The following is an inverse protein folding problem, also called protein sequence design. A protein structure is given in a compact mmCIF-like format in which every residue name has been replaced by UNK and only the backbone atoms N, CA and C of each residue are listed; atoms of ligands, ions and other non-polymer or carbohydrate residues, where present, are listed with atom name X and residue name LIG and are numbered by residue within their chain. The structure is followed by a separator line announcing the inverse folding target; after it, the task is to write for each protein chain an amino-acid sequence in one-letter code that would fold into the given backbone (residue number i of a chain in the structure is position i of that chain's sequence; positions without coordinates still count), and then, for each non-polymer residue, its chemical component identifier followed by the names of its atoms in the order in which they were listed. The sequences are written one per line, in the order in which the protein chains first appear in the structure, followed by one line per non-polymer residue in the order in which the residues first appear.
data_IF_917950756817
#
_entry.id   IF_917950756817
#
_cell.length_a   1.000
_cell.length_b   1.000
_cell.length_c   1.000
_cell.angle_alpha   90.00
_cell.angle_beta   90.00
_cell.angle_gamma   90.00
#
_symmetry.space_group_name_H-M   'P 1'
#
loop_
_entity.id
_entity.type
_entity.pdbx_description
1 polymer ?
#
# COMPACT_ATOMS: atom_id res chain seq x y z
N UNK A 1 -21.52 22.93 11.08
CA UNK A 1 -22.64 21.65 10.89
C UNK A 1 -22.61 20.93 12.36
N UNK A 2 -24.04 21.45 12.48
CA UNK A 2 -24.69 21.27 13.56
C UNK A 2 -24.28 19.55 14.23
N UNK A 3 -24.44 19.55 15.18
CA UNK A 3 -23.74 17.85 16.36
C UNK A 3 -24.37 17.18 15.83
N UNK A 4 -25.61 17.46 15.54
CA UNK A 4 -26.79 16.44 15.17
C UNK A 4 -26.66 15.49 13.85
N UNK A 5 -26.33 16.09 12.67
CA UNK A 5 -25.95 15.95 11.64
C UNK A 5 -24.15 14.68 11.34
N UNK A 6 -23.60 14.70 12.04
CA UNK A 6 -22.72 13.88 12.68
C UNK A 6 -22.90 12.17 12.98
N UNK A 7 -23.25 11.18 11.97
CA UNK A 7 -23.38 9.67 12.54
C UNK A 7 -21.50 9.01 12.77
N UNK A 8 -22.06 8.08 13.67
CA UNK A 8 -20.92 6.97 13.79
C UNK A 8 -20.97 6.05 12.53
N UNK A 9 -20.03 5.97 12.04
CA UNK A 9 -19.19 4.79 10.91
C UNK A 9 -18.70 4.34 10.89
N UNK A 10 -18.24 3.27 10.68
CA UNK A 10 -16.60 2.20 10.56
C UNK A 10 -16.12 2.00 8.75
N UNK A 11 -14.99 2.99 8.82
CA UNK A 11 -14.12 2.99 7.62
C UNK A 11 -13.28 2.02 7.25
N UNK A 12 -14.27 0.14 7.87
CA UNK A 12 -13.46 -0.62 7.53
C UNK A 12 -12.98 -1.37 8.96
N UNK A 13 -12.10 -2.62 8.48
CA UNK A 13 -11.35 -2.72 9.72
C UNK A 13 -10.09 -2.23 10.58
N UNK A 14 -9.53 -2.23 11.35
CA UNK A 14 -7.90 -2.07 11.40
C UNK A 14 -7.54 -2.94 12.51
N UNK A 15 -5.62 -2.70 12.52
CA UNK A 15 -5.29 -3.38 13.62
C UNK A 15 -5.46 -3.53 15.17
N UNK A 16 -6.26 -2.51 15.70
CA UNK A 16 -6.95 -2.90 16.76
C UNK A 16 -8.17 -2.66 17.38
N UNK A 17 -9.15 -3.18 15.87
CA UNK A 17 -10.36 -3.34 15.84
C UNK A 17 -11.16 -2.04 14.75
N UNK A 18 -12.48 -2.10 14.87
CA UNK A 18 -13.03 -1.10 13.49
C UNK A 18 -12.69 0.18 13.82
N UNK A 19 -12.76 0.42 12.65
CA UNK A 19 -12.24 2.04 12.97
C UNK A 19 -12.96 2.99 12.60
N UNK A 20 -13.63 3.58 13.44
CA UNK A 20 -14.58 4.33 13.89
C UNK A 20 -14.53 5.73 14.09
N UNK A 21 -15.33 6.09 13.24
CA UNK A 21 -15.15 7.76 13.20
C UNK A 21 -16.67 8.31 12.71
N UNK A 22 -16.39 9.60 13.21
CA UNK A 22 -18.33 10.62 13.28
C UNK A 22 -17.64 11.11 11.28
N UNK A 23 -19.05 11.00 10.98
CA UNK A 23 -19.17 11.55 9.35
C UNK A 23 -20.11 12.12 9.20
N UNK A 24 -20.36 12.67 8.79
CA UNK A 24 -21.30 14.22 7.77
C UNK A 24 -21.09 14.51 6.44
N UNK A 25 -21.96 14.95 6.05
CA UNK A 25 -22.35 14.70 4.48
C UNK A 25 -23.05 15.82 3.77
N UNK A 26 -21.95 16.69 3.02
CA UNK A 26 -23.73 17.56 2.32
C UNK A 26 -23.56 17.48 0.50
N UNK A 27 -24.47 17.68 -0.32
CA UNK A 27 -24.70 17.35 -1.26
C UNK A 27 -23.99 18.72 -2.05
N UNK A 28 -23.28 18.54 -2.99
CA UNK A 28 -22.80 19.73 -3.70
C UNK A 28 -23.20 19.67 -5.29
N UNK A 29 -24.12 18.90 -5.57
CA UNK A 29 -24.72 19.24 -6.80
C UNK A 29 -25.21 20.18 -7.34
N UNK A 30 -24.92 20.64 -8.41
CA UNK A 30 -24.93 21.57 -8.97
C UNK A 30 -26.02 21.25 -10.37
N UNK A 31 -26.39 20.37 -10.48
CA UNK A 31 -27.56 20.08 -11.88
C UNK A 31 -28.16 18.95 -11.50
N UNK A 32 -29.51 18.30 -12.13
CA UNK A 32 -30.53 17.26 -11.62
C UNK A 32 -29.66 16.19 -12.16
N UNK A 33 -29.81 15.06 -11.54
CA UNK A 33 -29.03 14.26 -11.91
C UNK A 33 -27.64 14.06 -11.55
N UNK A 34 -27.32 15.07 -10.71
CA UNK A 34 -25.83 15.05 -10.42
C UNK A 34 -25.69 14.59 -8.77
N UNK A 35 -24.82 13.34 -8.73
CA UNK A 35 -24.57 12.91 -7.26
C UNK A 35 -23.27 13.33 -7.18
N UNK A 36 -23.07 14.17 -6.61
CA UNK A 36 -21.44 14.94 -5.74
C UNK A 36 -22.01 15.37 -4.34
N UNK A 37 -21.19 15.05 -3.34
CA UNK A 37 -20.79 15.27 -2.09
C UNK A 37 -19.29 16.11 -1.32
N UNK A 38 -19.65 16.34 -0.44
CA UNK A 38 -18.51 17.01 0.62
C UNK A 38 -18.81 16.03 1.92
N UNK A 39 -17.91 15.62 1.56
CA UNK A 39 -17.89 14.04 3.20
C UNK A 39 -16.94 14.80 3.86
N UNK A 40 -17.07 14.58 5.00
CA UNK A 40 -16.47 15.07 6.71
C UNK A 40 -16.36 14.00 7.30
N UNK A 41 -15.48 13.56 7.55
CA UNK A 41 -14.78 13.08 8.89
C UNK A 41 -13.76 13.87 10.03
N UNK A 42 -14.94 13.36 10.78
CA UNK A 42 -14.10 13.45 12.59
C UNK A 42 -13.91 12.75 13.43
N UNK A 43 -12.58 12.39 13.56
CA UNK A 43 -11.86 11.61 15.33
C UNK A 43 -12.24 11.93 16.58
N UNK A 44 -13.38 11.06 16.65
CA UNK A 44 -13.86 11.14 18.10
C UNK A 44 -13.01 11.65 19.24
N UNK A 45 -11.59 10.90 18.98
CA UNK A 45 -10.76 11.25 20.66
C UNK A 45 -9.83 12.21 20.29
N UNK A 46 -9.17 12.96 19.20
CA UNK A 46 -8.49 13.92 18.59
C UNK A 46 -9.85 15.41 18.61
N UNK A 47 -10.85 15.00 17.47
CA UNK A 47 -11.71 15.84 17.04
C UNK A 47 -11.08 16.55 16.02
N UNK A 48 -9.63 15.90 15.12
CA UNK A 48 -9.24 15.80 13.49
C UNK A 48 -10.04 15.75 13.01
N UNK A 49 -10.63 17.18 12.00
CA UNK A 49 -11.37 16.88 10.44
C UNK A 49 -10.25 16.30 9.08
N UNK A 50 -11.21 15.41 8.18
CA UNK A 50 -10.77 15.26 6.82
C UNK A 50 -11.98 15.29 6.23
N UNK A 51 -11.40 15.93 4.94
CA UNK A 51 -12.36 16.44 4.05
C UNK A 51 -12.17 15.51 2.43
N UNK A 52 -13.37 14.94 2.27
CA UNK A 52 -13.40 14.40 0.78
C UNK A 52 -14.31 14.89 -0.31
N UNK A 53 -14.08 14.81 -1.38
CA UNK A 53 -15.22 15.45 -2.50
C UNK A 53 -15.12 13.71 -3.19
N UNK A 54 -16.30 13.44 -3.33
CA UNK A 54 -17.33 12.27 -3.45
C UNK A 54 -18.11 12.31 -4.78
N UNK A 55 -17.68 11.74 -6.07
CA UNK A 55 -18.98 11.73 -7.04
C UNK A 55 -18.74 9.93 -7.17
N UNK A 56 -20.04 10.48 -8.03
CA UNK A 56 -20.87 8.85 -7.89
C UNK A 56 -21.56 8.59 -9.33
N UNK A 57 -21.68 7.72 -10.43
CA UNK A 57 -22.71 7.72 -11.60
C UNK A 57 -24.20 7.66 -11.10
N UNK A 58 -23.89 7.20 -9.58
CA UNK A 58 -25.61 6.55 -9.30
C UNK A 58 -25.65 7.18 -7.97
N UNK A 59 -27.34 7.47 -7.48
CA UNK A 59 -27.58 7.52 -5.91
C UNK A 59 -26.19 6.82 -4.98
N UNK A 60 -25.45 7.08 -4.28
CA UNK A 60 -24.82 6.20 -3.12
C UNK A 60 -25.08 6.27 -1.83
N UNK A 61 -25.28 5.40 -0.99
CA UNK A 61 -25.76 6.03 0.72
C UNK A 61 -24.34 6.19 1.06
N UNK A 62 -24.66 6.78 2.39
CA UNK A 62 -23.18 7.43 2.86
C UNK A 62 -22.54 6.01 3.25
N UNK A 63 -22.71 4.97 4.36
CA UNK A 63 -21.67 3.97 4.43
C UNK A 63 -20.89 3.43 3.03
N UNK A 64 -21.53 4.01 1.47
CA UNK A 64 -20.23 3.09 0.24
C UNK A 64 -19.10 4.41 0.57
N UNK A 65 -20.23 5.69 0.57
CA UNK A 65 -18.99 6.95 0.45
C UNK A 65 -18.01 6.42 1.71
N UNK A 66 -18.08 5.70 2.91
CA UNK A 66 -17.22 5.68 3.74
C UNK A 66 -16.29 4.71 3.48
N UNK A 67 -17.20 3.63 2.88
CA UNK A 67 -16.20 2.14 2.82
C UNK A 67 -15.07 2.91 1.80
N UNK A 68 -15.64 3.78 0.94
CA UNK A 68 -14.27 4.14 -0.42
C UNK A 68 -13.58 4.90 0.18
N UNK A 69 -13.68 5.65 0.87
CA UNK A 69 -12.67 6.59 1.75
C UNK A 69 -12.07 5.95 2.71
N UNK A 70 -12.72 5.52 3.36
CA UNK A 70 -11.92 4.15 4.14
C UNK A 70 -10.71 3.16 3.36
N UNK A 71 -10.98 2.96 1.89
CA UNK A 71 -9.96 2.41 1.31
C UNK A 71 -8.70 2.70 1.28
N UNK A 72 -8.91 4.21 0.68
CA UNK A 72 -7.75 4.91 0.83
C UNK A 72 -6.44 4.11 2.08
N UNK A 73 -7.03 3.51 3.37
CA UNK A 73 -5.75 3.47 4.02
C UNK A 73 -4.87 2.29 3.58
N UNK A 74 -5.74 1.03 3.07
CA UNK A 74 -5.22 -0.10 2.43
C UNK A 74 -4.60 -0.04 1.15
N UNK A 75 -4.44 1.27 1.07
CA UNK A 75 -3.15 1.59 -0.75
C UNK A 75 -1.87 2.52 0.84
N UNK A 76 -2.13 3.12 1.78
CA UNK A 76 -0.85 3.39 2.78
C UNK A 76 -0.80 2.04 2.96
N UNK A 77 -1.52 1.11 3.80
CA UNK A 77 -0.82 -0.38 4.17
C UNK A 77 -0.18 -1.08 3.04
N UNK A 78 -0.43 -0.98 1.97
CA UNK A 78 0.16 -1.62 0.75
C UNK A 78 1.30 -0.86 0.84
N UNK A 79 1.46 0.34 0.19
CA UNK A 79 2.88 1.13 0.47
C UNK A 79 3.54 0.49 1.43
N UNK A 80 3.22 0.69 2.86
CA UNK A 80 4.55 0.38 3.89
C UNK A 80 4.77 -1.23 4.24
N UNK A 81 4.13 -2.35 3.50
CA UNK A 81 3.42 -3.50 3.28
C UNK A 81 5.02 -3.81 2.48
N UNK A 82 4.74 -3.28 1.25
CA UNK A 82 5.68 -2.94 -0.05
C UNK A 82 6.94 -2.91 0.20
N UNK A 83 6.97 -1.59 1.25
CA UNK A 83 8.94 -1.30 1.23
C UNK A 83 9.42 -2.17 2.52
N UNK A 84 8.39 -2.60 3.21
CA UNK A 84 8.88 -3.38 4.31
C UNK A 84 9.20 -4.79 4.46
N UNK A 85 8.49 -5.83 3.60
CA UNK A 85 8.56 -7.01 2.89
C UNK A 85 9.19 -6.96 1.79
N UNK A 86 8.77 -6.29 0.64
CA UNK A 86 9.49 -6.88 -0.61
C UNK A 86 10.30 -6.21 -1.42
N UNK A 87 10.92 -5.12 -0.66
CA UNK A 87 11.88 -3.72 -0.94
C UNK A 87 11.16 -3.19 -1.90
N UNK A 88 10.12 -2.38 -1.90
CA UNK A 88 9.48 -1.63 -3.21
C UNK A 88 10.57 -0.08 -3.68
N UNK A 89 10.96 0.19 -2.55
CA UNK A 89 11.83 1.51 -2.37
C UNK A 89 12.79 1.00 -2.14
N UNK A 90 13.35 -0.17 -2.39
CA UNK A 90 15.37 -0.82 -2.77
C UNK A 90 15.47 -0.79 -4.04
N UNK A 91 15.17 0.02 -5.46
CA UNK A 91 15.71 0.20 -6.59
C UNK A 91 16.90 1.03 -6.49
N UNK A 92 17.42 0.31 -7.70
CA UNK A 92 18.48 1.80 -8.29
C UNK A 92 18.24 2.22 -9.36
N UNK A 93 17.87 3.49 -9.28
CA UNK A 93 17.57 4.70 -9.98
C UNK A 93 18.36 4.85 -10.90
N UNK A 94 18.31 4.81 -12.23
CA UNK A 94 19.21 5.44 -13.13
C UNK A 94 18.23 4.84 -15.12
N UNK A 95 17.03 4.11 -14.62
CA UNK A 95 16.19 4.39 -15.75
C UNK A 95 14.83 3.68 -15.69
N UNK A 96 14.31 4.25 -16.84
CA UNK A 96 12.61 3.45 -16.77
C UNK A 96 12.70 1.76 -16.68
N UNK A 97 13.03 1.14 -17.43
CA UNK A 97 12.98 -0.46 -17.51
C UNK A 97 13.44 -1.05 -16.29
N UNK A 98 14.61 -0.20 -15.44
CA UNK A 98 15.02 -1.12 -14.46
C UNK A 98 14.17 -0.44 -13.20
N UNK A 99 13.69 0.69 -13.24
CA UNK A 99 12.40 0.93 -11.95
C UNK A 99 11.24 0.25 -12.84
N UNK A 100 10.86 -0.09 -13.58
CA UNK A 100 9.54 -0.68 -14.04
C UNK A 100 9.69 -2.63 -13.72
N UNK A 101 10.78 -3.15 -14.06
CA UNK A 101 10.64 -4.12 -13.50
C UNK A 101 10.83 -4.87 -12.41
N UNK A 102 11.61 -3.74 -11.58
CA UNK A 102 11.96 -3.85 -10.39
C UNK A 102 10.51 -3.63 -9.43
N UNK A 103 9.52 -2.37 -9.76
CA UNK A 103 8.34 -2.27 -8.72
C UNK A 103 7.03 -3.54 -9.46
N UNK A 104 7.45 -3.77 -10.75
CA UNK A 104 6.91 -5.05 -11.14
C UNK A 104 6.83 -6.23 -10.52
N UNK A 105 8.41 -6.58 -10.22
CA UNK A 105 8.26 -7.95 -9.67
C UNK A 105 8.06 -7.82 -7.91
N UNK A 106 8.61 -6.86 -7.47
CA UNK A 106 8.28 -6.23 -5.92
C UNK A 106 6.34 -6.56 -5.83
N UNK A 107 5.76 -6.03 -6.27
CA UNK A 107 4.53 -5.89 -6.14
C UNK A 107 3.94 -6.90 -6.89
N UNK A 108 4.59 -8.05 -7.49
CA UNK A 108 4.53 -9.29 -7.78
C UNK A 108 4.52 -10.12 -6.67
N UNK A 109 6.02 -10.18 -5.81
CA UNK A 109 5.68 -10.72 -4.42
C UNK A 109 5.05 -10.64 -3.95
N UNK A 110 4.43 -8.91 -3.23
CA UNK A 110 3.42 -8.71 -2.46
C UNK A 110 2.49 -9.45 -2.72
N UNK A 111 1.67 -9.17 -3.73
CA UNK A 111 0.48 -9.83 -4.40
C UNK A 111 0.30 -11.59 -3.87
N UNK A 112 1.41 -12.20 -3.77
CA UNK A 112 1.59 -13.69 -3.64
C UNK A 112 1.59 -13.85 -1.83
N UNK A 113 2.50 -12.88 -1.13
CA UNK A 113 2.65 -12.89 0.13
C UNK A 113 0.74 -12.41 0.79
N UNK A 114 0.17 -11.64 0.19
CA UNK A 114 -1.15 -11.18 0.33
C UNK A 114 -2.31 -12.20 0.18
N UNK A 115 -2.17 -12.78 -1.34
CA UNK A 115 -2.90 -14.09 -1.54
C UNK A 115 -2.67 -15.24 -0.49
N UNK A 116 -1.59 -15.48 -0.37
CA UNK A 116 -0.78 -16.16 1.03
C UNK A 116 -1.80 -16.07 2.54
N UNK A 117 -1.71 -14.97 2.71
CA UNK A 117 -2.19 -14.10 4.06
C UNK A 117 -3.40 -14.63 3.98
N UNK A 118 -3.97 -14.54 2.92
CA UNK A 118 -5.72 -14.06 2.79
C UNK A 118 -6.22 -15.51 2.65
N UNK A 119 -5.66 -16.86 2.14
CA UNK A 119 -6.16 -17.86 2.16
C UNK A 119 -6.21 -18.81 2.97
N UNK A 120 -5.46 -18.44 4.27
CA UNK A 120 -5.20 -19.10 5.53
C UNK A 120 -6.48 -19.58 6.25
N UNK A 121 -6.58 -20.84 6.64
CA UNK A 121 -8.07 -21.48 7.13
C UNK A 121 -8.28 -20.44 8.56
N UNK A 122 -9.39 -20.65 8.93
CA UNK A 122 -9.53 -19.65 10.02
C UNK A 122 -8.75 -20.15 10.95
N UNK A 123 -7.85 -19.21 11.78
CA UNK A 123 -6.94 -19.25 12.69
C UNK A 123 -7.57 -19.50 13.98
N UNK A 124 -7.37 -20.73 14.72
CA UNK A 124 -7.68 -20.79 15.99
C UNK A 124 -7.30 -19.53 16.38
N UNK A 125 -8.89 -19.60 17.36
CA UNK A 125 -8.88 -18.27 18.24
C UNK A 125 -7.92 -17.64 19.40
N UNK A 126 -7.01 -18.64 19.75
CA UNK A 126 -5.92 -17.72 20.32
C UNK A 126 -4.73 -17.59 19.95
N UNK A 127 -4.64 -17.75 18.55
CA UNK A 127 -3.07 -17.35 17.83
C UNK A 127 -3.50 -16.81 16.42
N UNK A 128 -3.05 -15.60 16.07
CA UNK A 128 -3.09 -14.77 14.96
C UNK A 128 -2.50 -15.35 13.71
N UNK A 129 -3.01 -15.25 12.68
CA UNK A 129 -3.40 -15.79 11.60
C UNK A 129 -1.94 -15.04 11.14
N UNK A 130 -0.94 -16.28 10.44
CA UNK A 130 0.01 -15.92 9.82
C UNK A 130 0.33 -14.63 9.06
N UNK A 131 0.80 -13.66 8.94
CA UNK A 131 1.03 -12.13 8.60
C UNK A 131 1.75 -12.29 7.53
N UNK A 132 1.68 -11.41 6.59
CA UNK A 132 2.39 -11.02 5.75
C UNK A 132 4.04 -11.00 5.65
N UNK A 133 4.47 -10.67 7.10
CA UNK A 133 5.88 -10.75 7.46
C UNK A 133 6.19 -11.92 7.77
N UNK A 134 5.54 -12.77 8.38
CA UNK A 134 5.61 -14.27 8.72
C UNK A 134 5.94 -15.12 7.60
N UNK A 135 5.06 -15.28 6.82
CA UNK A 135 4.99 -15.83 5.56
C UNK A 135 6.43 -15.99 4.68
N UNK A 136 6.72 -14.26 4.40
CA UNK A 136 7.90 -13.95 3.84
C UNK A 136 8.95 -14.45 4.71
N UNK A 137 9.37 -14.45 5.76
CA UNK A 137 10.01 -14.83 7.04
C UNK A 137 10.42 -16.22 6.64
N UNK A 138 8.86 -17.72 6.28
CA UNK A 138 9.27 -18.94 6.16
C UNK A 138 9.12 -19.49 5.22
N UNK A 139 9.14 -18.14 4.14
CA UNK A 139 9.83 -18.61 2.26
C UNK A 139 11.21 -18.38 2.25
N UNK A 140 11.30 -17.26 3.08
CA UNK A 140 12.72 -17.34 2.87
C UNK A 140 13.56 -18.53 3.37
N UNK A 141 12.83 -19.17 4.94
CA UNK A 141 14.06 -20.06 5.81
C UNK A 141 13.85 -21.38 4.84
N UNK A 142 12.62 -21.67 4.16
CA UNK A 142 12.48 -23.06 3.93
C UNK A 142 12.62 -22.89 2.18
N UNK A 143 12.72 -21.96 1.68
CA UNK A 143 12.21 -21.97 0.09
C UNK A 143 13.91 -21.27 -0.21
N UNK A 144 14.11 -20.25 0.37
CA UNK A 144 15.26 -19.10 -0.52
C UNK A 144 16.30 -18.86 0.03
N UNK A 145 16.64 -19.81 1.46
CA UNK A 145 17.83 -20.67 2.00
C UNK A 145 18.50 -21.75 1.32
N UNK A 146 18.18 -21.74 0.15
CA UNK A 146 18.96 -22.64 -1.15
C UNK A 146 19.85 -22.02 -1.38
N UNK A 147 21.69 -22.15 -0.84
CA UNK A 147 22.83 -21.96 -0.90
C UNK A 147 22.57 -21.83 -3.00
N UNK A 148 22.54 -20.74 -3.36
CA UNK A 148 22.75 -20.61 -4.67
C UNK A 148 23.75 -20.89 -4.98
N UNK A 149 24.53 -22.40 -6.21
CA UNK A 149 25.45 -22.20 -6.43
C UNK A 149 26.75 -21.03 -6.43
N UNK A 150 28.11 -21.40 -6.02
CA UNK A 150 28.46 -19.38 -6.05
C UNK A 150 28.98 -19.15 -7.40
N UNK A 151 29.11 -19.84 -8.03
CA UNK A 151 28.74 -19.54 -9.44
C UNK A 151 27.33 -18.22 -10.01
N UNK A 152 26.81 -18.79 -9.47
CA UNK A 152 25.22 -17.44 -9.66
C UNK A 152 25.60 -16.54 -8.63
N UNK A 153 26.30 -16.73 -7.57
CA UNK A 153 27.02 -15.73 -6.77
C UNK A 153 27.57 -14.50 -7.03
N UNK A 154 28.66 -14.99 -7.66
CA UNK A 154 30.00 -14.72 -8.55
C UNK A 154 29.34 -13.97 -9.87
N UNK A 155 28.75 -14.43 -10.91
CA UNK A 155 27.95 -14.06 -11.79
C UNK A 155 26.97 -12.88 -10.90
N UNK A 156 26.27 -12.86 -10.38
CA UNK A 156 25.31 -11.83 -10.16
C UNK A 156 26.72 -10.39 -9.10
N UNK A 157 27.28 -10.67 -8.52
CA UNK A 157 28.45 -9.98 -7.80
C UNK A 157 28.97 -9.42 -9.19
N UNK A 158 29.32 -9.71 -10.26
CA UNK A 158 30.32 -9.16 -11.42
C UNK A 158 29.23 -8.51 -12.02
N UNK A 159 28.15 -8.83 -12.11
CA UNK A 159 27.08 -7.80 -12.83
C UNK A 159 26.88 -6.72 -12.45
N UNK A 160 26.42 -6.70 -10.69
CA UNK A 160 26.45 -5.42 -10.30
C UNK A 160 27.49 -4.57 -10.69
N UNK A 161 28.81 -5.30 -9.80
CA UNK A 161 30.01 -4.34 -9.84
C UNK A 161 30.44 -3.55 -11.07
N UNK A 162 29.87 -4.14 -12.77
CA UNK A 162 30.15 -3.90 -14.10
C UNK A 162 28.85 -2.96 -13.61
N UNK A 163 27.75 -2.68 -13.56
CA UNK A 163 26.18 -2.05 -13.36
C UNK A 163 27.01 -1.31 -12.75
N UNK A 164 27.60 -0.58 -11.26
CA UNK A 164 28.12 0.15 -10.49
C UNK A 164 29.10 0.91 -11.35
N UNK A 165 30.14 0.30 -11.75
CA UNK A 165 31.55 1.10 -12.17
C UNK A 165 30.54 1.98 -13.68
N UNK A 166 30.06 1.52 -14.58
CA UNK A 166 28.86 2.14 -15.72
C UNK A 166 28.16 3.38 -15.23
N UNK A 167 27.33 3.30 -13.85
CA UNK A 167 27.01 4.25 -13.12
C UNK A 167 27.60 5.49 -12.64
N UNK A 168 28.56 4.97 -11.65
CA UNK A 168 30.23 5.72 -11.78
C UNK A 168 30.45 6.62 -12.81
N UNK A 169 31.16 6.20 -13.95
CA UNK A 169 31.43 6.70 -15.32
C UNK A 169 30.12 7.98 -15.87
N UNK A 170 29.03 7.62 -15.99
CA UNK A 170 28.22 8.21 -16.54
C UNK A 170 27.65 9.44 -15.53
N UNK A 171 27.94 9.06 -14.08
CA UNK A 171 27.92 10.38 -12.85
C UNK A 171 28.83 11.48 -13.03
N UNK A 172 30.71 11.04 -13.12
CA UNK A 172 31.46 11.77 -13.34
C UNK A 172 31.51 12.75 -15.10
N UNK A 173 30.98 11.85 -16.10
CA UNK A 173 30.50 12.56 -16.94
C UNK A 173 29.88 13.93 -16.91
N UNK A 174 28.65 13.53 -16.20
CA UNK A 174 27.85 14.64 -16.07
C UNK A 174 28.15 15.77 -14.77
N UNK A 175 29.29 15.46 -14.32
CA UNK A 175 29.92 16.40 -13.61
C UNK A 175 30.86 17.39 -14.16
N UNK A 176 31.83 16.35 -15.34
CA UNK A 176 32.44 17.29 -15.89
C UNK A 176 31.70 18.54 -17.16
N UNK A 177 30.75 17.84 -17.82
CA UNK A 177 30.05 18.82 -18.57
C UNK A 177 29.24 20.00 -17.92
N UNK A 178 29.96 20.40 -16.81
CA UNK A 178 28.99 21.49 -16.17
C UNK A 178 30.24 22.56 -16.06
#
# INVERSE_FOLDING_TARGET
IPSREWQPHSCGPGAKGPREYLWAWITTATSAGEHRWLLMRRNRSTGELAFYLCWSPRPAPLHTLVTVAGSRWSIEELFQSGKGQVGLDHYQVRGWTGWHRHVTLAMLALAVLTILAARQPDPDPEIIALTVAEIRGLLNAFVLAVTLPPAHTLHWSTWRRTSQARARRAHYQRRQAK
#
